data_IF_496570200420
#
_entry.id   IF_496570200420
#
_cell.length_a   1.000
_cell.length_b   1.000
_cell.length_c   1.000
_cell.angle_alpha   90.00
_cell.angle_beta   90.00
_cell.angle_gamma   90.00
#
_symmetry.space_group_name_H-M   'P 1'
#
loop_
_entity.id
_entity.type
_entity.pdbx_description
1 polymer ?
#
# COMPACT_ATOMS: atom_id res chain seq x y z
N UNK A 1 10.02 16.00 -10.95
CA UNK A 1 10.49 15.00 -10.61
C UNK A 1 8.90 14.65 -9.51
N UNK A 2 9.10 15.43 -8.42
CA UNK A 2 8.03 15.63 -7.51
C UNK A 2 6.94 15.52 -7.79
N UNK A 3 6.30 16.06 -9.02
CA UNK A 3 4.68 15.98 -9.44
C UNK A 3 4.82 14.36 -9.92
N UNK A 4 5.49 13.51 -10.68
CA UNK A 4 5.82 11.69 -10.64
C UNK A 4 5.72 11.42 -9.59
N UNK A 5 6.43 11.33 -8.49
CA UNK A 5 6.59 10.91 -7.11
C UNK A 5 4.80 11.23 -6.73
N UNK A 6 4.54 12.57 -6.98
CA UNK A 6 3.02 12.32 -6.62
C UNK A 6 2.05 11.86 -6.98
N UNK A 7 2.11 11.31 -8.80
CA UNK A 7 1.01 10.69 -8.93
C UNK A 7 1.26 9.33 -8.63
N UNK A 8 2.26 8.84 -8.80
CA UNK A 8 2.56 7.44 -8.01
C UNK A 8 1.98 7.41 -6.59
N UNK A 9 1.85 8.22 -5.97
CA UNK A 9 1.47 8.18 -4.65
C UNK A 9 0.01 8.14 -5.15
N UNK A 10 -0.91 9.00 -5.59
CA UNK A 10 -2.26 9.28 -5.98
C UNK A 10 -2.77 7.70 -6.84
N UNK A 11 -1.78 7.17 -7.98
CA UNK A 11 -2.70 6.15 -8.44
C UNK A 11 -2.01 4.83 -7.45
N UNK A 12 -1.38 4.62 -6.50
CA UNK A 12 -0.95 4.01 -5.40
C UNK A 12 -1.66 3.49 -4.54
N UNK A 13 -3.05 4.67 -4.22
CA UNK A 13 -3.62 4.49 -3.00
C UNK A 13 -3.43 5.54 -2.08
N UNK A 14 -2.32 6.41 -2.16
CA UNK A 14 -1.84 7.19 -0.74
C UNK A 14 -2.34 8.54 -1.41
N UNK A 15 -3.54 8.99 -1.71
CA UNK A 15 -3.54 10.47 -2.10
C UNK A 15 -3.50 11.70 -1.05
N UNK A 16 -3.37 11.89 0.25
CA UNK A 16 -2.38 12.31 1.08
C UNK A 16 -1.10 12.52 1.01
N UNK A 17 -0.60 11.40 0.90
CA UNK A 17 1.05 11.86 0.21
C UNK A 17 0.96 12.87 -1.36
N UNK A 18 0.02 12.14 -2.06
CA UNK A 18 0.45 12.66 -2.96
C UNK A 18 -0.34 14.60 -3.62
N UNK A 19 -0.70 14.44 -2.75
CA UNK A 19 -1.66 15.59 -1.80
C UNK A 19 -0.74 16.86 -1.31
N UNK A 20 0.60 16.03 -0.52
CA UNK A 20 1.64 16.65 -0.13
C UNK A 20 2.55 17.19 -0.99
N UNK A 21 3.42 15.94 -1.77
CA UNK A 21 4.29 16.11 -2.98
C UNK A 21 3.75 17.20 -3.57
N UNK A 22 2.66 17.05 -4.51
CA UNK A 22 1.91 18.43 -4.94
C UNK A 22 2.31 19.62 -4.59
N UNK A 23 2.36 20.21 -2.84
CA UNK A 23 2.20 21.44 -2.62
C UNK A 23 3.83 21.45 -2.53
N UNK A 24 4.48 20.22 -2.23
CA UNK A 24 6.06 20.94 -2.27
C UNK A 24 6.63 20.99 -3.58
N UNK A 25 6.14 20.81 -4.40
CA UNK A 25 6.48 20.82 -6.00
C UNK A 25 6.35 22.08 -6.26
N UNK A 26 5.26 23.32 -6.02
CA UNK A 26 4.74 24.15 -6.18
C UNK A 26 5.46 25.31 -5.31
N UNK A 27 5.76 24.57 -4.29
CA UNK A 27 6.38 25.36 -2.67
C UNK A 27 7.92 25.76 -3.30
N UNK A 28 8.50 24.76 -3.56
CA UNK A 28 9.96 24.54 -4.44
C UNK A 28 10.23 25.07 -5.38
N UNK A 29 9.33 24.95 -6.58
CA UNK A 29 9.61 25.38 -8.12
C UNK A 29 9.29 26.68 -8.73
N UNK A 30 8.24 27.20 -7.69
CA UNK A 30 7.32 28.29 -7.78
C UNK A 30 6.34 27.92 -9.01
N UNK A 31 5.32 28.57 -9.24
CA UNK A 31 3.98 28.12 -9.92
C UNK A 31 4.35 27.87 -11.30
N UNK A 32 5.71 29.04 -11.72
CA UNK A 32 6.38 28.56 -13.81
C UNK A 32 6.65 27.51 -13.81
N UNK A 33 7.31 26.73 -12.84
CA UNK A 33 7.57 25.03 -13.14
C UNK A 33 6.30 24.63 -13.41
N UNK A 34 4.91 24.30 -13.12
CA UNK A 34 4.05 23.92 -13.43
C UNK A 34 2.96 24.49 -15.13
N UNK A 35 3.53 26.06 -14.76
CA UNK A 35 2.41 26.71 -16.04
C UNK A 35 3.62 27.17 -17.10
N UNK A 36 4.69 26.64 -16.97
CA UNK A 36 5.25 26.59 -18.52
C UNK A 36 5.19 26.08 -19.66
N UNK A 37 5.50 24.47 -18.73
CA UNK A 37 4.80 23.31 -19.78
C UNK A 37 3.46 22.48 -19.74
N UNK A 38 2.61 23.04 -20.45
CA UNK A 38 1.49 22.09 -20.85
C UNK A 38 1.59 20.98 -20.51
N UNK A 39 2.02 20.17 -20.57
CA UNK A 39 2.26 18.45 -19.91
C UNK A 39 2.11 18.53 -18.55
N UNK A 40 3.50 19.52 -18.04
CA UNK A 40 3.33 19.30 -16.31
C UNK A 40 1.86 19.93 -15.83
N UNK A 41 1.29 20.84 -16.49
CA UNK A 41 0.41 21.71 -15.52
C UNK A 41 -1.02 20.90 -16.06
N UNK A 42 -0.97 19.56 -16.59
CA UNK A 42 -1.86 18.83 -16.66
C UNK A 42 -1.95 18.01 -15.80
N UNK A 43 -0.62 17.21 -15.96
CA UNK A 43 -0.37 15.88 -14.80
C UNK A 43 -0.49 16.80 -13.74
N UNK A 44 -0.23 17.63 -13.17
CA UNK A 44 -0.40 18.33 -11.54
C UNK A 44 -2.09 18.60 -11.41
N UNK A 45 -2.75 19.07 -12.48
CA UNK A 45 -3.80 19.10 -12.41
C UNK A 45 -4.85 17.98 -12.27
N UNK A 46 -4.53 17.22 -12.80
CA UNK A 46 -5.07 15.68 -12.93
C UNK A 46 -4.82 15.03 -11.47
N UNK A 47 -3.56 15.16 -10.83
CA UNK A 47 -3.88 14.49 -9.99
C UNK A 47 -4.13 15.46 -8.52
N UNK A 48 -3.92 16.47 -8.92
CA UNK A 48 -4.37 17.80 -7.66
C UNK A 48 -6.13 17.03 -7.51
N UNK A 49 -6.99 17.02 -8.60
CA UNK A 49 -8.27 16.28 -8.69
C UNK A 49 -8.19 15.17 -7.97
N UNK A 50 -7.58 14.05 -8.23
CA UNK A 50 -8.27 12.91 -8.01
C UNK A 50 -7.13 12.61 -6.63
N UNK A 51 -6.44 13.43 -6.33
CA UNK A 51 -6.09 14.18 -4.57
C UNK A 51 -7.20 14.30 -3.87
N UNK A 52 -7.60 15.32 -3.92
CA UNK A 52 -9.20 15.66 -3.67
C UNK A 52 -10.61 15.14 -3.46
N UNK A 53 -10.53 14.08 -4.45
CA UNK A 53 -12.02 13.18 -4.76
C UNK A 53 -11.70 12.38 -3.41
N UNK A 54 -10.30 11.91 -3.41
CA UNK A 54 -9.81 10.28 -2.71
C UNK A 54 -10.01 10.78 -0.75
N UNK A 55 -9.96 12.14 -0.55
CA UNK A 55 -9.87 12.93 0.68
C UNK A 55 -10.89 13.85 1.11
N UNK A 56 -11.35 13.96 2.38
CA UNK A 56 -12.23 14.92 2.94
C UNK A 56 -11.42 16.34 2.43
N UNK A 57 -11.87 17.50 2.58
CA UNK A 57 -11.40 18.76 2.01
C UNK A 57 -10.49 18.91 3.59
N UNK A 58 -10.82 19.21 4.29
CA UNK A 58 -9.99 18.88 6.02
C UNK A 58 -8.92 18.20 5.92
N UNK A 59 -8.34 17.57 5.68
CA UNK A 59 -7.11 16.37 5.34
C UNK A 59 -6.99 17.03 4.41
N UNK A 60 -7.20 17.15 3.04
CA UNK A 60 -6.88 17.55 2.13
C UNK A 60 -5.70 18.86 1.74
N UNK A 61 -6.78 19.88 2.52
CA UNK A 61 -5.92 20.89 3.43
C UNK A 61 -4.84 20.93 4.05
N UNK A 62 -4.98 20.08 5.33
CA UNK A 62 -4.23 19.93 5.84
C UNK A 62 -2.49 19.47 5.37
N UNK A 63 -2.51 18.20 3.95
CA UNK A 63 -1.72 17.56 3.63
C UNK A 63 -1.05 19.17 2.45
N UNK A 64 -1.76 19.51 1.71
CA UNK A 64 -1.11 20.94 1.08
C UNK A 64 -0.48 21.85 1.84
N UNK A 65 -1.15 22.13 3.25
CA UNK A 65 -0.32 23.06 4.20
C UNK A 65 1.43 22.59 4.69
N UNK A 66 1.75 21.27 4.94
CA UNK A 66 2.56 20.57 5.23
C UNK A 66 3.36 20.40 4.23
N UNK A 67 2.66 20.01 3.07
CA UNK A 67 4.07 20.02 1.42
C UNK A 67 4.39 21.74 1.37
N UNK A 68 3.68 22.72 1.60
CA UNK A 68 4.14 23.82 1.04
C UNK A 68 5.19 24.69 1.86
N UNK A 69 5.15 23.84 3.49
CA UNK A 69 6.59 24.45 4.32
C UNK A 69 7.93 23.25 4.32
N UNK A 70 7.76 22.24 3.19
CA UNK A 70 9.05 21.54 2.63
C UNK A 70 10.04 22.51 2.06
N UNK A 71 11.13 22.20 2.12
CA UNK A 71 12.45 22.46 1.36
C UNK A 71 12.76 21.36 0.27
N UNK A 72 13.71 21.30 -0.77
CA UNK A 72 13.93 20.38 -1.38
C UNK A 72 14.14 19.14 -0.57
N UNK A 73 15.42 19.06 0.27
CA UNK A 73 16.09 17.99 0.80
C UNK A 73 14.91 16.95 1.61
N UNK A 74 14.14 17.69 2.43
CA UNK A 74 12.92 16.67 2.62
C UNK A 74 11.99 16.36 2.05
N UNK A 75 11.68 17.30 1.16
CA UNK A 75 10.54 16.57 -0.09
C UNK A 75 11.10 15.30 -0.84
N UNK A 76 12.43 15.34 -0.75
CA UNK A 76 12.96 13.94 -2.00
C UNK A 76 12.97 13.00 -0.81
N UNK A 77 13.46 13.27 0.61
CA UNK A 77 13.63 12.07 1.73
C UNK A 77 12.05 11.79 1.51
N UNK A 78 10.94 12.53 1.71
CA UNK A 78 9.55 11.89 2.01
C UNK A 78 9.02 11.73 0.57
N UNK A 79 9.50 12.25 -0.29
CA UNK A 79 9.00 11.29 -2.02
C UNK A 79 10.18 9.74 -1.93
N UNK A 80 10.74 9.53 -1.56
CA UNK A 80 11.80 8.45 -1.10
C UNK A 80 10.84 7.42 -0.03
N UNK A 81 10.61 7.85 0.57
CA UNK A 81 9.88 7.31 2.05
C UNK A 81 7.90 6.60 1.43
N UNK A 82 7.84 7.26 0.65
CA UNK A 82 6.22 7.33 -0.61
C UNK A 82 6.67 5.87 -1.23
N UNK A 83 7.88 5.93 -2.07
CA UNK A 83 8.17 5.12 -3.14
C UNK A 83 8.30 3.76 -2.72
N UNK A 84 9.07 3.68 -1.07
CA UNK A 84 9.25 2.43 -0.46
C UNK A 84 8.38 1.67 -0.18
N UNK A 85 7.54 2.38 0.47
CA UNK A 85 5.85 2.16 0.99
C UNK A 85 5.15 1.38 -0.02
N UNK A 86 5.08 1.68 -1.41
CA UNK A 86 4.55 1.37 -2.67
C UNK A 86 5.00 0.49 -3.09
N UNK A 87 6.40 0.21 -3.38
CA UNK A 87 7.03 -0.85 -3.45
C UNK A 87 6.49 -2.12 -2.52
N UNK A 88 6.59 -1.85 -1.58
CA UNK A 88 6.72 -3.04 -0.45
C UNK A 88 5.13 -3.51 -0.60
N UNK A 89 4.50 -2.63 -0.82
CA UNK A 89 2.59 -2.69 -0.99
C UNK A 89 2.23 -3.57 -2.33
N UNK A 90 2.90 -3.37 -3.24
CA UNK A 90 3.17 -3.81 -4.60
C UNK A 90 3.75 -5.18 -4.51
N UNK A 91 5.05 -5.64 -3.68
CA UNK A 91 5.43 -6.91 -3.38
C UNK A 91 4.80 -7.47 -2.59
N UNK A 92 3.54 -7.00 -1.77
CA UNK A 92 2.75 -7.77 -0.96
C UNK A 92 1.89 -8.24 -1.84
N UNK A 93 1.00 -7.84 -2.52
CA UNK A 93 -0.06 -8.04 -3.45
C UNK A 93 0.42 -9.21 -4.33
N UNK A 94 1.83 -8.98 -4.92
CA UNK A 94 2.17 -9.91 -5.86
C UNK A 94 2.27 -11.38 -5.23
N UNK A 95 2.80 -11.37 -4.04
CA UNK A 95 2.86 -12.45 -3.42
C UNK A 95 1.22 -13.14 -2.71
N UNK A 96 0.61 -12.61 -3.07
CA UNK A 96 -0.80 -12.46 -2.20
C UNK A 96 -1.54 -13.55 -3.57
N UNK A 97 -0.90 -13.06 -4.70
CA UNK A 97 -1.59 -13.42 -6.10
C UNK A 97 -0.88 -14.61 -6.30
N UNK A 98 -0.17 -14.85 -5.59
CA UNK A 98 0.51 -15.99 -5.92
C UNK A 98 0.31 -17.36 -4.75
N UNK A 99 -0.52 -17.10 -4.11
CA UNK A 99 -1.05 -17.95 -3.55
C UNK A 99 -2.50 -18.40 -4.10
N UNK A 100 -2.56 -19.83 -3.61
CA UNK A 100 -3.86 -20.24 -4.03
C UNK A 100 -5.05 -19.86 -3.15
N UNK A 101 -6.22 -19.63 -4.02
CA UNK A 101 -7.76 -19.74 -3.05
C UNK A 101 -7.63 -20.19 -1.58
N UNK A 102 -7.13 -21.71 -1.42
CA UNK A 102 -6.92 -22.59 -0.59
C UNK A 102 -6.20 -22.08 0.18
N UNK A 103 -4.94 -21.76 0.16
CA UNK A 103 -3.58 -21.24 0.81
C UNK A 103 -3.65 -19.71 1.33
N UNK A 104 -4.72 -18.98 0.73
CA UNK A 104 -5.46 -17.26 1.30
C UNK A 104 -6.21 -17.97 2.55
N UNK A 105 -7.03 -18.84 2.38
CA UNK A 105 -7.93 -19.51 3.26
C UNK A 105 -6.83 -20.00 4.45
N UNK A 106 -6.46 -20.66 4.49
CA UNK A 106 -4.93 -21.27 5.32
C UNK A 106 -4.33 -19.84 5.99
N UNK A 107 -4.29 -18.81 5.27
CA UNK A 107 -3.29 -18.41 5.92
C UNK A 107 -3.90 -16.62 6.82
N UNK A 108 -5.32 -16.82 5.92
CA UNK A 108 -6.27 -16.06 7.09
C UNK A 108 -6.53 -16.27 8.47
N UNK A 109 -6.88 -18.14 8.57
CA UNK A 109 -7.01 -18.87 9.73
C UNK A 109 -5.70 -18.72 10.93
N UNK A 110 -4.59 -18.40 9.87
CA UNK A 110 -3.35 -18.82 10.75
C UNK A 110 -3.20 -16.99 11.58
N UNK A 111 -3.77 -16.07 10.57
CA UNK A 111 -3.88 -14.92 11.20
C UNK A 111 -4.51 -14.35 12.29
N UNK A 112 -5.66 -15.79 12.20
CA UNK A 112 -6.83 -15.69 13.27
C UNK A 112 -5.86 -16.24 14.58
N UNK A 113 -5.38 -17.00 14.35
CA UNK A 113 -4.37 -17.82 15.74
C UNK A 113 -4.58 -18.97 15.76
N UNK A 114 -5.43 -19.87 14.45
CA UNK A 114 -6.05 -21.08 14.82
C UNK A 114 -4.57 -22.14 14.41
N UNK A 115 -4.71 -23.02 15.29
CA UNK A 115 -3.67 -24.31 15.27
C UNK A 115 -3.95 -25.00 13.83
N UNK A 116 -3.38 -25.81 13.48
CA UNK A 116 -3.49 -26.83 12.32
C UNK A 116 -4.92 -27.73 12.59
N UNK A 117 -5.32 -28.01 13.77
CA UNK A 117 -6.20 -29.01 13.92
C UNK A 117 -7.41 -28.06 13.78
N UNK A 118 -7.77 -26.96 14.20
CA UNK A 118 -9.02 -26.27 14.30
C UNK A 118 -8.90 -25.53 12.68
N UNK A 119 -7.84 -25.26 12.10
CA UNK A 119 -8.03 -25.17 10.15
C UNK A 119 -8.80 -26.67 9.63
N UNK A 120 -8.15 -27.43 10.07
CA UNK A 120 -8.51 -28.85 9.63
C UNK A 120 -10.45 -29.21 9.77
N UNK A 121 -10.39 -28.77 10.75
CA UNK A 121 -11.68 -28.86 11.40
C UNK A 121 -12.79 -27.89 10.45
N UNK A 122 -12.23 -26.74 10.32
CA UNK A 122 -12.86 -25.54 9.76
C UNK A 122 -13.08 -25.93 8.30
N UNK A 123 -12.15 -26.30 7.67
CA UNK A 123 -11.74 -26.22 6.48
C UNK A 123 -12.56 -27.98 5.98
N UNK A 124 -12.62 -28.60 6.30
CA UNK A 124 -13.30 -29.99 6.22
C UNK A 124 -12.00 -30.77 5.42
N UNK A 125 -10.82 -30.96 5.86
CA UNK A 125 -9.74 -31.18 5.45
C UNK A 125 -8.66 -31.81 6.60
N UNK A 126 -7.89 -32.79 6.12
CA UNK A 126 -7.15 -33.43 7.28
C UNK A 126 -5.66 -32.61 8.10
N UNK A 127 -5.15 -32.57 9.02
CA UNK A 127 -4.43 -31.56 9.65
C UNK A 127 -2.85 -32.02 8.34
N UNK A 128 -2.79 -32.84 7.81
CA UNK A 128 -1.49 -33.19 7.41
C UNK A 128 -1.74 -32.47 5.70
N UNK A 129 -2.83 -32.14 5.43
CA UNK A 129 -3.17 -31.53 4.29
C UNK A 129 -2.86 -29.92 4.55
N UNK A 130 -3.70 -29.77 5.40
CA UNK A 130 -3.24 -27.95 6.52
C UNK A 130 -1.70 -27.67 6.53
N UNK A 131 -0.88 -28.68 6.91
CA UNK A 131 0.48 -28.94 7.34
C UNK A 131 1.23 -28.14 5.37
N UNK A 132 1.01 -28.85 4.87
CA UNK A 132 1.29 -29.04 3.04
C UNK A 132 0.81 -27.70 3.07
N UNK A 133 -0.30 -27.20 3.33
CA UNK A 133 -0.66 -25.62 2.83
C UNK A 133 0.33 -24.89 3.64
N UNK A 134 0.41 -25.05 4.68
CA UNK A 134 1.51 -24.09 5.11
C UNK A 134 2.73 -24.28 5.00
N UNK A 135 3.08 -25.51 4.89
CA UNK A 135 5.04 -25.50 3.89
C UNK A 135 4.91 -24.53 2.66
N UNK A 136 3.61 -24.81 2.09
CA UNK A 136 3.59 -23.76 0.96
C UNK A 136 3.65 -22.76 0.60
N UNK A 137 2.76 -22.26 1.84
CA UNK A 137 2.41 -21.07 1.79
C UNK A 137 4.07 -19.94 2.70
N UNK A 138 5.03 -20.85 3.53
CA UNK A 138 6.07 -20.19 3.69
C UNK A 138 7.07 -20.39 2.42
N UNK A 139 7.50 -21.01 1.57
CA UNK A 139 7.71 -21.29 0.31
C UNK A 139 7.77 -20.43 -0.19
N UNK A 140 6.65 -19.99 -0.62
CA UNK A 140 6.05 -18.48 -2.18
C UNK A 140 6.16 -17.76 -0.94
N UNK A 141 5.72 -17.49 0.16
CA UNK A 141 5.90 -15.75 0.87
C UNK A 141 7.80 -15.94 1.10
N UNK A 142 8.15 -17.01 0.83
CA UNK A 142 9.80 -16.84 1.43
C UNK A 142 10.19 -16.46 2.66
N UNK A 143 9.03 -16.79 3.77
CA UNK A 143 9.36 -16.77 4.93
C UNK A 143 9.38 -17.92 5.62
N UNK A 144 10.28 -18.61 6.65
CA UNK A 144 10.69 -19.19 7.59
C UNK A 144 9.92 -19.91 9.08
N UNK A 145 8.72 -18.98 9.29
CA UNK A 145 7.86 -19.14 10.83
C UNK A 145 6.53 -18.92 10.57
N UNK A 146 5.94 -19.46 10.74
CA UNK A 146 4.11 -19.03 11.12
C UNK A 146 3.50 -17.65 11.45
N UNK A 147 4.83 -17.54 12.71
CA UNK A 147 4.42 -16.16 13.21
C UNK A 147 4.21 -14.83 12.10
N UNK A 148 5.74 -15.28 11.23
CA UNK A 148 5.69 -14.77 9.73
C UNK A 148 4.21 -14.30 8.59
N UNK A 149 4.04 -16.10 8.73
CA UNK A 149 2.56 -15.77 7.93
C UNK A 149 1.42 -15.18 8.73
N UNK A 150 1.23 -14.94 9.71
CA UNK A 150 0.42 -14.66 10.76
C UNK A 150 0.56 -12.91 10.40
N UNK A 151 2.38 -12.13 10.49
CA UNK A 151 2.00 -11.00 10.42
C UNK A 151 2.15 -10.05 9.10
N UNK A 152 1.90 -10.97 8.02
CA UNK A 152 1.65 -10.83 6.64
C UNK A 152 0.26 -10.77 6.45
N UNK A 153 -0.36 -11.91 6.74
CA UNK A 153 -1.47 -11.89 6.25
C UNK A 153 -2.41 -10.70 7.17
N UNK A 154 -1.84 -10.11 8.03
CA UNK A 154 -2.71 -9.52 8.90
C UNK A 154 -2.11 -8.07 8.02
N UNK A 155 -0.73 -7.71 7.89
CA UNK A 155 0.02 -6.97 6.82
C UNK A 155 -1.23 -6.27 5.76
N UNK A 156 -1.32 -7.50 4.95
CA UNK A 156 -1.92 -7.20 3.68
C UNK A 156 -3.59 -7.82 3.67
N UNK A 157 -4.29 -7.51 4.97
CA UNK A 157 -5.51 -7.18 5.11
C UNK A 157 -6.67 -8.98 4.52
N UNK A 158 -5.47 -9.49 4.83
CA UNK A 158 -6.12 -11.14 4.22
C UNK A 158 -6.84 -11.89 5.43
N UNK A 159 -6.56 -11.18 6.43
CA UNK A 159 -7.20 -11.95 7.84
C UNK A 159 -8.67 -10.89 8.38
N UNK A 160 -8.84 -9.63 7.32
CA UNK A 160 -10.38 -9.52 7.68
C UNK A 160 -11.74 -10.34 7.31
N UNK A 161 -12.06 -10.69 8.48
CA UNK A 161 -13.92 -11.56 8.51
C UNK A 161 -14.77 -10.65 6.94
N UNK A 162 -14.67 -11.03 6.65
CA UNK A 162 -16.24 -11.29 5.44
C UNK A 162 -16.82 -10.59 6.22
N UNK A 163 -17.51 -9.15 6.22
CA UNK A 163 -18.48 -8.83 6.79
C UNK A 163 -19.74 -9.58 5.87
N UNK A 164 -20.45 -10.65 6.62
CA UNK A 164 -21.91 -11.01 6.04
C UNK A 164 -22.76 -10.44 6.10
#
# INVERSE_FOLDING_TARGET
>A
CLIGFAGLAVDGGLPAAGAHLLAAAISIGGERVVTAWPATRMEYEHYLARARVNLDERRFQAEQAKGRTLSLEPAVVYAQRVADKLAAAQKARRKLDELTQREREVAALVAQGRSNGEIAEELVVSKRTVEKHVANILSKLGVTSRTQIMRWAIQTRLAEPSEM
#
